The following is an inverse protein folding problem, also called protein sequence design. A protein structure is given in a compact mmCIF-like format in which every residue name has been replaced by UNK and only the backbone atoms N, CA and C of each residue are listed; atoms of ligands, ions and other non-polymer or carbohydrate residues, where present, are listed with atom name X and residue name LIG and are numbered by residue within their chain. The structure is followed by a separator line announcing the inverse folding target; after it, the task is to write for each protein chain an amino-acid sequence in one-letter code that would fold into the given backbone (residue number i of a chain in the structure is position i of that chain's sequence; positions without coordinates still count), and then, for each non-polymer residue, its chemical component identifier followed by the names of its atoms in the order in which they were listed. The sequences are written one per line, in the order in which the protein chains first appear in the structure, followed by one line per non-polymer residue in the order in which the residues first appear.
data_IF_110545603828
#
_entry.id   IF_110545603828
#
_cell.length_a   1.000
_cell.length_b   1.000
_cell.length_c   1.000
_cell.angle_alpha   90.00
_cell.angle_beta   90.00
_cell.angle_gamma   90.00
#
_symmetry.space_group_name_H-M   'P 1'
#
loop_
_entity.id
_entity.type
_entity.pdbx_description
1 polymer ?
#
# COMPACT_ATOMS: atom_id res chain seq x y z
N UNK A 1 -0.10 2.12 18.26
CA UNK A 1 1.25 2.83 19.26
C UNK A 1 2.25 2.24 18.29
N UNK A 2 1.98 0.67 17.72
CA UNK A 2 3.32 0.61 16.79
C UNK A 2 3.72 1.32 15.65
N UNK A 3 2.89 1.10 14.54
CA UNK A 3 3.25 2.00 13.53
C UNK A 3 3.53 3.18 13.87
N UNK A 4 3.56 3.89 14.52
CA UNK A 4 4.00 5.61 14.57
C UNK A 4 5.68 5.17 15.40
N UNK A 5 5.53 4.12 16.23
CA UNK A 5 7.11 3.98 16.56
C UNK A 5 8.16 3.26 15.71
N UNK A 6 7.75 2.60 14.68
CA UNK A 6 8.15 2.40 13.04
C UNK A 6 8.08 3.05 12.13
N UNK A 7 7.57 4.03 12.32
CA UNK A 7 7.81 5.09 11.32
C UNK A 7 9.33 5.76 12.17
N UNK A 8 8.99 6.01 13.40
CA UNK A 8 10.15 7.18 14.36
C UNK A 8 11.63 6.56 14.14
N UNK A 9 11.37 4.89 14.16
CA UNK A 9 12.63 3.97 13.68
C UNK A 9 13.09 4.69 12.51
N UNK A 10 12.17 4.01 11.54
CA UNK A 10 12.77 4.72 10.72
C UNK A 10 13.45 5.60 9.99
N UNK A 11 12.64 6.99 10.71
CA UNK A 11 13.07 8.05 10.53
C UNK A 11 15.15 8.25 11.47
N UNK A 12 14.63 7.85 12.46
CA UNK A 12 16.13 7.83 13.31
C UNK A 12 17.31 6.75 12.44
N UNK A 13 16.60 5.61 12.13
CA UNK A 13 17.73 5.01 11.10
C UNK A 13 18.66 5.54 9.97
N UNK A 14 17.19 6.42 9.06
CA UNK A 14 17.81 7.06 7.99
C UNK A 14 18.85 7.94 8.65
N UNK A 15 18.80 8.71 9.56
CA UNK A 15 19.43 9.96 10.15
C UNK A 15 20.83 9.55 10.53
N UNK A 16 21.28 8.45 11.05
CA UNK A 16 22.41 7.65 10.88
C UNK A 16 22.94 7.37 9.78
N UNK A 17 21.97 6.86 8.24
CA UNK A 17 22.46 6.79 7.36
C UNK A 17 22.57 4.70 7.46
N UNK A 18 21.68 4.33 7.95
CA UNK A 18 21.40 3.18 8.32
C UNK A 18 20.56 2.66 7.37
N UNK A 19 19.55 3.34 7.04
CA UNK A 19 18.67 3.27 5.90
C UNK A 19 18.98 4.61 4.45
N UNK A 20 18.50 3.73 3.40
CA UNK A 20 18.48 4.90 2.32
C UNK A 20 17.74 6.43 2.61
N UNK A 21 18.23 7.58 2.27
CA UNK A 21 17.81 8.61 2.03
C UNK A 21 16.23 8.39 1.47
N UNK A 22 15.53 9.12 2.24
CA UNK A 22 13.76 9.38 1.59
C UNK A 22 12.93 7.67 2.09
N UNK A 23 13.65 6.65 2.35
CA UNK A 23 12.81 5.41 3.73
C UNK A 23 11.31 6.10 4.05
N UNK A 24 12.01 7.66 5.20
CA UNK A 24 10.61 7.74 5.44
C UNK A 24 9.57 8.21 5.22
N UNK A 25 9.87 9.14 3.86
CA UNK A 25 8.75 9.24 2.93
C UNK A 25 8.59 7.99 2.25
N UNK A 26 8.74 7.03 1.89
CA UNK A 26 8.10 5.89 0.77
C UNK A 26 7.18 5.17 2.19
N UNK A 27 7.71 5.26 3.51
CA UNK A 27 7.00 4.50 4.67
C UNK A 27 5.77 5.32 4.82
N UNK A 28 5.63 6.59 4.73
CA UNK A 28 4.51 7.81 5.02
C UNK A 28 3.63 7.69 4.04
N UNK A 29 4.25 7.56 2.54
CA UNK A 29 3.66 7.49 1.98
C UNK A 29 2.48 6.35 1.63
N UNK A 30 3.11 4.80 2.30
CA UNK A 30 2.30 3.81 2.01
C UNK A 30 1.46 3.57 3.00
N UNK A 31 1.41 4.53 4.27
CA UNK A 31 1.03 4.82 5.69
C UNK A 31 -0.36 4.95 4.62
N UNK A 32 -0.03 6.40 4.32
CA UNK A 32 -1.34 7.01 3.74
C UNK A 32 -2.29 6.23 2.96
N UNK A 33 -1.82 5.59 2.05
CA UNK A 33 -2.04 4.89 0.95
C UNK A 33 -3.08 3.65 1.94
N UNK A 34 -2.78 2.91 2.84
CA UNK A 34 -3.28 2.16 3.34
C UNK A 34 -4.34 2.51 4.28
N UNK A 35 -4.63 3.74 4.53
CA UNK A 35 -5.61 4.42 5.17
C UNK A 35 -6.39 5.37 4.31
N UNK A 36 -6.38 5.58 2.70
CA UNK A 36 -6.80 5.96 2.26
C UNK A 36 -7.90 4.79 1.39
N UNK A 37 -7.39 3.38 1.90
CA UNK A 37 -7.85 2.50 1.06
C UNK A 37 -8.97 1.48 1.76
N UNK A 38 -8.87 1.92 3.07
CA UNK A 38 -9.68 1.89 4.33
C UNK A 38 -10.50 2.21 4.35
N UNK A 39 -10.34 3.78 4.15
CA UNK A 39 -11.73 4.80 4.03
C UNK A 39 -12.50 4.68 2.87
N UNK A 40 -11.94 4.41 1.74
CA UNK A 40 -12.62 4.13 0.33
C UNK A 40 -13.16 2.57 0.74
N UNK A 41 -12.71 1.85 1.26
CA UNK A 41 -13.33 0.38 1.67
C UNK A 41 -15.13 0.72 2.24
N UNK A 42 -14.67 1.75 3.20
CA UNK A 42 -15.77 1.96 4.22
C UNK A 42 -17.03 2.70 3.24
N UNK A 43 -16.56 3.61 2.66
CA UNK A 43 -17.58 4.58 1.66
C UNK A 43 -18.06 3.76 0.26
N UNK A 44 -17.68 2.27 0.40
CA UNK A 44 -18.08 2.03 -0.85
C UNK A 44 -17.27 2.43 -2.11
N UNK A 45 -16.51 3.35 -2.61
CA UNK A 45 -16.05 3.82 -3.21
C UNK A 45 -14.53 3.21 -3.59
N UNK A 46 -13.65 2.29 -3.06
CA UNK A 46 -12.61 1.29 -2.95
C UNK A 46 -13.12 -0.62 -3.04
N UNK A 47 -12.73 -0.89 -3.99
CA UNK A 47 -12.43 -2.35 -3.41
C UNK A 47 -10.99 -2.70 -3.68
N UNK A 48 -10.66 -3.32 -2.73
CA UNK A 48 -9.12 -3.83 -3.23
C UNK A 48 -8.85 -4.93 -4.26
N UNK A 49 -10.14 -5.55 -4.40
CA UNK A 49 -10.00 -6.57 -5.51
C UNK A 49 -11.64 -6.71 -6.01
N UNK A 50 -11.55 -6.86 -7.61
CA UNK A 50 -13.04 -7.01 -7.95
C UNK A 50 -12.46 -8.63 -8.62
N UNK A 51 -13.52 -9.25 -8.04
CA UNK A 51 -13.75 -10.73 -8.50
C UNK A 51 -14.43 -11.12 -9.36
N UNK A 52 -14.15 -11.42 -10.71
CA UNK A 52 -14.66 -11.72 -11.60
C UNK A 52 -14.29 -13.48 -12.36
N UNK A 53 -15.11 -13.48 -12.27
CA UNK A 53 -15.09 -15.57 -13.06
C UNK A 53 -15.49 -14.97 -14.89
N UNK A 54 -14.03 -15.36 -15.39
CA UNK A 54 -14.10 -15.53 -17.00
C UNK A 54 -14.26 -16.90 -17.51
N UNK A 55 -14.92 -17.11 -18.33
CA UNK A 55 -14.74 -18.64 -19.39
C UNK A 55 -13.60 -18.81 -20.75
N UNK A 56 -12.98 -19.30 -21.07
CA UNK A 56 -11.82 -19.83 -21.79
C UNK A 56 -13.09 -19.63 -23.20
N UNK A 57 -12.52 -18.40 -23.91
CA UNK A 57 -12.93 -18.46 -25.59
C UNK A 57 -13.46 -20.22 -25.84
N UNK A 58 -14.54 -19.79 -26.79
CA UNK A 58 -14.40 -21.53 -27.50
C UNK A 58 -13.71 -21.86 -28.42
N UNK A 59 -13.42 -20.51 -29.34
CA UNK A 59 -12.22 -20.35 -30.06
C UNK A 59 -10.86 -19.58 -29.83
N UNK A 60 -9.97 -20.53 -30.42
CA UNK A 60 -8.60 -20.05 -30.36
C UNK A 60 -8.36 -19.27 -31.83
N UNK A 61 -8.12 -18.24 -31.66
CA UNK A 61 -8.15 -16.68 -32.54
C UNK A 61 -8.07 -17.43 -34.08
N UNK A 62 -8.68 -17.04 -35.11
CA UNK A 62 -8.55 -16.85 -36.74
C UNK A 62 -7.05 -16.38 -36.73
#
# INVERSE_FOLDING_TARGET
AGRKAMIGMVKLTEAIGLFPKGSNTVIRLMDRTAEAYVAGGKTGIFTPLYCFLARKPATVGA
#
